data_IF_395006375900
#
_entry.id   IF_395006375900
#
_cell.length_a   1.000
_cell.length_b   1.000
_cell.length_c   1.000
_cell.angle_alpha   90.00
_cell.angle_beta   90.00
_cell.angle_gamma   90.00
#
_symmetry.space_group_name_H-M   'P 1'
#
loop_
_entity.id
_entity.type
_entity.pdbx_description
1 polymer ?
#
# COMPACT_ATOMS: atom_id res chain seq x y z
N UNK A 1 26.28 37.92 1.43
CA UNK A 1 24.81 37.01 2.48
C UNK A 1 23.50 36.99 1.02
N UNK A 2 23.74 35.73 0.58
CA UNK A 2 22.36 35.37 -0.23
C UNK A 2 20.81 34.76 0.32
N UNK A 3 20.31 35.78 0.51
CA UNK A 3 18.81 35.13 0.73
C UNK A 3 18.30 34.05 0.33
N UNK A 4 18.30 32.88 0.85
CA UNK A 4 17.73 31.61 0.30
C UNK A 4 16.32 31.95 0.43
N UNK A 5 15.68 32.26 -0.54
CA UNK A 5 14.37 32.53 -0.84
C UNK A 5 13.25 31.17 -0.09
N UNK A 6 12.46 32.01 0.85
CA UNK A 6 11.41 30.91 1.65
C UNK A 6 10.00 30.44 0.75
N UNK A 7 10.54 29.53 -0.79
CA UNK A 7 9.39 29.23 -1.82
C UNK A 7 10.16 27.74 -2.28
N UNK A 8 10.41 26.67 -1.21
CA UNK A 8 10.37 25.63 -1.78
C UNK A 8 9.15 24.91 -0.57
N UNK A 9 8.05 25.58 -0.07
CA UNK A 9 7.16 24.74 0.61
C UNK A 9 5.91 24.61 -0.23
N UNK A 10 5.92 24.64 -1.28
CA UNK A 10 4.36 24.36 -1.69
C UNK A 10 4.38 23.31 -2.64
N UNK A 11 4.29 22.10 -2.75
CA UNK A 11 4.10 20.79 -3.37
C UNK A 11 3.34 19.59 -3.19
N UNK A 12 3.38 19.46 -1.62
CA UNK A 12 2.25 18.67 -1.05
C UNK A 12 1.00 18.77 -0.59
N UNK A 13 -0.53 18.01 -1.15
CA UNK A 13 -1.48 18.64 -1.27
C UNK A 13 -1.52 18.22 0.64
N UNK A 14 -2.08 19.56 1.23
CA UNK A 14 -2.27 19.24 2.88
C UNK A 14 -3.47 18.77 3.13
N UNK A 15 -3.25 18.02 4.32
CA UNK A 15 -4.22 17.47 4.67
C UNK A 15 -5.70 18.40 5.15
N UNK A 16 -5.59 19.45 5.64
CA UNK A 16 -6.56 20.65 5.70
C UNK A 16 -7.12 20.70 4.12
N UNK A 17 -6.41 20.76 3.03
CA UNK A 17 -7.56 20.85 1.91
C UNK A 17 -8.10 19.80 1.59
N UNK A 18 -7.42 18.51 2.00
CA UNK A 18 -8.43 17.53 1.94
C UNK A 18 -9.81 17.02 2.86
N UNK A 19 -9.52 17.85 4.09
CA UNK A 19 -10.62 17.96 4.92
C UNK A 19 -11.79 19.14 4.66
N UNK A 20 -11.40 19.83 3.82
CA UNK A 20 -11.87 20.98 3.26
C UNK A 20 -12.73 20.66 2.37
N UNK A 21 -12.37 19.26 1.56
CA UNK A 21 -12.89 19.02 0.33
C UNK A 21 -14.13 17.67 0.93
N UNK A 22 -13.29 16.88 1.78
CA UNK A 22 -14.54 15.76 1.62
C UNK A 22 -15.05 16.12 2.85
N UNK A 23 -14.77 17.02 3.48
CA UNK A 23 -15.78 17.27 5.24
C UNK A 23 -15.13 16.37 6.15
N UNK A 24 -15.68 15.98 7.57
CA UNK A 24 -15.18 15.92 8.80
C UNK A 24 -14.22 14.10 8.41
N UNK A 25 -13.10 14.15 8.68
CA UNK A 25 -12.33 12.76 8.92
C UNK A 25 -12.83 11.81 10.09
N UNK A 26 -13.40 10.55 9.81
CA UNK A 26 -13.29 9.70 10.65
C UNK A 26 -12.10 10.32 12.55
N UNK A 27 -10.82 9.92 11.59
CA UNK A 27 -9.58 10.41 12.51
C UNK A 27 -8.73 11.06 11.64
N UNK A 28 -8.16 12.21 12.35
CA UNK A 28 -7.03 13.35 11.46
C UNK A 28 -5.82 13.41 12.96
N UNK A 29 -4.53 13.69 12.08
CA UNK A 29 -3.36 14.14 12.72
C UNK A 29 -2.81 15.06 11.91
N UNK A 30 -1.74 15.67 11.89
CA UNK A 30 -0.57 16.88 11.43
C UNK A 30 -0.28 15.55 9.85
N UNK A 31 -0.27 14.15 9.57
CA UNK A 31 -0.05 14.22 8.28
C UNK A 31 -0.96 12.91 8.18
N UNK A 32 -2.08 12.54 8.34
CA UNK A 32 -2.92 11.93 8.09
C UNK A 32 -4.09 11.90 8.30
N UNK A 33 -5.30 11.99 7.22
CA UNK A 33 -6.47 11.93 7.57
C UNK A 33 -7.61 10.39 6.86
N UNK A 34 -8.36 9.86 7.41
CA UNK A 34 -9.10 8.58 7.54
C UNK A 34 -10.55 8.98 7.23
N UNK A 35 -11.11 8.66 6.21
CA UNK A 35 -12.66 8.84 6.08
C UNK A 35 -13.39 7.91 6.40
N UNK A 36 -13.97 7.45 6.85
CA UNK A 36 -15.14 6.33 7.30
C UNK A 36 -16.57 6.58 5.79
N UNK A 37 -15.89 6.53 4.56
CA UNK A 37 -17.11 6.73 3.18
C UNK A 37 -16.44 5.62 2.78
N UNK A 38 -17.25 5.48 1.23
CA UNK A 38 -16.96 4.76 0.18
C UNK A 38 -15.53 5.47 -0.62
N UNK A 39 -14.86 4.53 -1.13
CA UNK A 39 -13.50 5.15 -1.35
C UNK A 39 -13.90 5.94 -3.49
N UNK A 40 -14.40 5.41 -3.85
CA UNK A 40 -15.12 5.97 -5.22
C UNK A 40 -15.59 7.65 -4.80
N UNK A 41 -16.76 7.81 -3.73
CA UNK A 41 -17.27 9.07 -3.91
C UNK A 41 -16.24 9.46 -3.26
N UNK A 42 -15.71 9.23 -2.02
CA UNK A 42 -14.23 10.24 -1.59
C UNK A 42 -13.10 10.37 -2.61
N UNK A 43 -12.89 9.54 -3.50
CA UNK A 43 -11.94 10.07 -4.10
C UNK A 43 -12.30 10.89 -5.49
N UNK A 44 -13.25 11.14 -5.75
CA UNK A 44 -14.34 11.89 -6.98
C UNK A 44 -13.55 13.25 -6.66
N UNK A 45 -14.37 13.65 -4.97
CA UNK A 45 -13.96 14.87 -4.33
C UNK A 45 -12.95 15.76 -4.59
N UNK A 46 -11.71 14.72 -4.87
CA UNK A 46 -10.35 15.05 -4.77
C UNK A 46 -9.65 15.58 -6.44
N UNK A 47 -8.82 16.90 -5.77
CA UNK A 47 -8.20 17.07 -7.37
C UNK A 47 -7.30 16.46 -8.01
N UNK A 48 -6.95 16.39 -9.11
CA UNK A 48 -6.08 15.53 -10.20
C UNK A 48 -4.72 15.79 -9.56
N UNK A 49 -4.00 14.33 -9.82
CA UNK A 49 -2.61 14.41 -9.36
C UNK A 49 -1.65 15.15 -7.90
N UNK A 50 -2.28 14.69 -6.90
CA UNK A 50 -2.11 14.83 -5.19
C UNK A 50 -1.35 13.78 -5.03
N UNK A 51 -1.48 12.60 -5.30
CA UNK A 51 -0.82 11.19 -4.95
C UNK A 51 0.44 11.19 -5.28
N UNK A 52 1.40 10.72 -4.38
CA UNK A 52 2.71 10.08 -4.95
C UNK A 52 2.78 8.54 -5.15
N UNK A 53 1.93 7.79 -3.99
CA UNK A 53 1.87 6.50 -3.99
C UNK A 53 0.91 6.14 -3.75
N UNK A 54 0.28 4.86 -4.28
CA UNK A 54 -1.08 4.69 -3.61
C UNK A 54 -0.26 2.78 -3.49
N UNK A 55 -0.78 2.31 -2.36
CA UNK A 55 -0.53 0.81 -1.82
C UNK A 55 -2.21 0.27 -1.17
N UNK A 56 -2.25 -0.60 -1.87
CA UNK A 56 -4.14 -1.27 -1.71
C UNK A 56 -3.93 -2.39 -2.04
N UNK A 57 -4.94 -2.99 -0.83
CA UNK A 57 -5.70 -4.23 -1.34
C UNK A 57 -6.65 -4.87 -1.11
N UNK A 58 -7.94 -4.15 -2.15
CA UNK A 58 -9.45 -3.94 -2.38
C UNK A 58 -9.94 -5.86 -1.94
N UNK A 59 -11.37 -5.87 -1.42
CA UNK A 59 -11.80 -6.79 -1.35
C UNK A 59 -11.80 -7.84 -2.58
N UNK A 60 -11.40 -9.12 -2.53
CA UNK A 60 -11.18 -10.11 -3.71
C UNK A 60 -12.29 -10.90 -4.42
N UNK A 61 -13.33 -10.34 -3.81
CA UNK A 61 -14.69 -10.87 -4.12
C UNK A 61 -14.92 -12.41 -4.16
N UNK A 62 -14.25 -13.09 -2.84
CA UNK A 62 -14.41 -14.21 -2.15
C UNK A 62 -15.35 -14.75 -1.27
N UNK A 63 -15.99 -13.60 -0.91
CA UNK A 63 -17.49 -13.53 0.12
C UNK A 63 -16.69 -13.37 1.47
N UNK A 64 -15.86 -12.78 1.75
CA UNK A 64 -15.37 -12.65 3.07
C UNK A 64 -16.81 -12.02 4.06
N UNK A 65 -16.49 -11.37 5.08
CA UNK A 65 -17.30 -10.68 5.85
C UNK A 65 -17.53 -9.37 5.59
N UNK A 66 -16.67 -8.96 5.01
CA UNK A 66 -16.54 -7.87 5.11
C UNK A 66 -17.11 -7.19 3.37
N UNK A 67 -17.15 -8.28 2.31
CA UNK A 67 -17.88 -7.61 0.99
C UNK A 67 -19.00 -8.84 1.02
N UNK A 68 -19.27 -7.99 -0.15
CA UNK A 68 -20.48 -8.40 -0.96
C UNK A 68 -20.08 -9.36 -2.61
N UNK A 69 -20.21 -10.58 -2.57
CA UNK A 69 -19.78 -11.05 -3.88
C UNK A 69 -20.33 -10.52 -5.11
N UNK A 70 -19.95 -10.02 -5.98
CA UNK A 70 -20.34 -9.71 -7.49
C UNK A 70 -20.31 -10.79 -8.60
N UNK A 71 -21.24 -10.86 -9.43
CA UNK A 71 -20.56 -11.11 -10.97
C UNK A 71 -19.22 -11.27 -10.97
N UNK A 72 -18.32 -11.65 -12.21
CA UNK A 72 -16.91 -11.65 -12.03
C UNK A 72 -16.73 -10.72 -13.02
N UNK A 73 -17.26 -10.25 -14.19
CA UNK A 73 -17.70 -9.37 -15.12
C UNK A 73 -17.89 -7.62 -14.20
N UNK A 74 -18.65 -8.07 -13.40
CA UNK A 74 -19.37 -6.77 -12.61
C UNK A 74 -17.76 -5.91 -11.88
N UNK A 75 -17.54 -7.23 -10.94
CA UNK A 75 -16.07 -6.81 -10.24
C UNK A 75 -15.12 -6.53 -11.09
N UNK A 76 -15.00 -7.06 -12.15
CA UNK A 76 -13.96 -6.45 -12.90
C UNK A 76 -14.16 -4.87 -13.18
N UNK A 77 -15.32 -4.62 -13.52
CA UNK A 77 -16.03 -3.39 -13.92
C UNK A 77 -15.77 -2.35 -12.96
N UNK A 78 -16.35 -2.80 -11.64
CA UNK A 78 -16.12 -1.66 -10.77
C UNK A 78 -14.34 -1.47 -10.18
N UNK A 79 -13.71 -3.01 -10.07
CA UNK A 79 -12.07 -2.80 -9.91
C UNK A 79 -11.86 -1.61 -10.76
N UNK A 80 -11.93 -1.31 -12.03
CA UNK A 80 -11.74 -0.87 -12.60
C UNK A 80 -12.05 0.89 -12.67
N UNK A 81 -13.21 1.20 -12.27
CA UNK A 81 -13.54 2.01 -11.80
C UNK A 81 -12.55 3.05 -10.90
N UNK A 82 -12.34 2.08 -9.29
CA UNK A 82 -11.74 2.86 -8.56
C UNK A 82 -10.15 2.73 -9.00
N UNK A 83 -9.98 2.43 -10.45
CA UNK A 83 -8.69 2.01 -10.54
C UNK A 83 -8.12 3.27 -11.42
N UNK A 84 -9.10 3.77 -11.92
CA UNK A 84 -8.95 4.95 -13.04
C UNK A 84 -9.51 6.41 -11.82
N UNK A 85 -9.70 6.34 -10.85
CA UNK A 85 -10.04 7.20 -9.62
C UNK A 85 -8.40 7.56 -9.54
N UNK A 86 -7.97 6.14 -8.83
CA UNK A 86 -6.13 6.29 -8.54
C UNK A 86 -5.48 6.35 -9.15
N UNK A 87 -5.43 6.47 -11.18
CA UNK A 87 -4.97 7.04 -11.85
C UNK A 87 -5.02 8.23 -11.85
N UNK A 88 -6.13 9.22 -12.21
CA UNK A 88 -6.11 10.45 -12.06
C UNK A 88 -5.52 11.32 -10.95
N UNK A 89 -5.93 10.60 -9.63
CA UNK A 89 -5.30 11.45 -8.34
C UNK A 89 -3.70 10.98 -8.58
N UNK A 90 -2.99 10.24 -9.11
CA UNK A 90 -1.56 9.88 -9.34
C UNK A 90 -0.77 10.88 -9.74
N UNK A 91 0.31 11.65 -9.94
CA UNK A 91 1.29 12.82 -9.81
C UNK A 91 2.04 11.84 -11.31
N UNK A 92 2.40 12.40 -12.20
CA UNK A 92 3.45 11.65 -13.03
C UNK A 92 4.23 11.05 -12.59
N UNK A 93 5.35 11.49 -11.41
CA UNK A 93 6.04 10.16 -10.88
C UNK A 93 5.54 9.67 -10.31
N UNK A 94 4.43 9.32 -9.96
CA UNK A 94 3.90 8.49 -9.01
C UNK A 94 3.72 6.86 -9.53
N UNK A 95 3.56 6.05 -8.99
CA UNK A 95 3.23 4.54 -8.67
C UNK A 95 2.01 3.83 -7.77
N UNK A 96 1.43 2.86 -8.29
CA UNK A 96 0.35 2.11 -7.38
C UNK A 96 0.81 1.14 -6.87
N UNK A 97 0.99 0.59 -6.02
CA UNK A 97 1.24 -0.75 -5.28
C UNK A 97 -0.17 -1.74 -5.50
N UNK A 98 -0.96 -2.13 -5.96
CA UNK A 98 -1.77 -3.12 -5.86
C UNK A 98 -1.52 -4.74 -5.40
N UNK A 99 -1.88 -5.28 -4.18
CA UNK A 99 -2.07 -6.68 -3.76
C UNK A 99 -2.98 -7.27 -4.18
N UNK A 100 -3.19 -8.12 -4.68
CA UNK A 100 -4.43 -9.30 -4.93
C UNK A 100 -3.95 -10.62 -5.04
N UNK A 101 -4.85 -11.80 -4.37
CA UNK A 101 -5.07 -12.91 -3.91
C UNK A 101 -5.48 -13.80 -5.29
N UNK A 102 -6.16 -14.48 -4.86
CA UNK A 102 -6.45 -15.27 -5.89
C UNK A 102 -8.29 -15.67 -6.28
N UNK A 103 -8.98 -15.61 -7.03
CA UNK A 103 -10.65 -16.20 -7.36
C UNK A 103 -10.63 -17.37 -7.41
N UNK A 104 -12.34 -18.29 -6.80
CA UNK A 104 -12.76 -19.14 -7.68
C UNK A 104 -13.38 -18.66 -8.74
N UNK A 105 -12.84 -19.95 -10.10
CA UNK A 105 -13.92 -19.40 -11.01
C UNK A 105 -14.83 -21.21 -11.11
N UNK A 106 -16.40 -21.08 -10.72
CA UNK A 106 -16.66 -22.26 -10.98
C UNK A 106 -16.85 -22.45 -12.42
N UNK A 107 -16.32 -24.13 -12.26
CA UNK A 107 -16.65 -25.03 -13.26
C UNK A 107 -15.33 -24.72 -14.03
N UNK A 108 -14.37 -23.64 -13.86
CA UNK A 108 -13.30 -23.43 -14.70
C UNK A 108 -11.96 -23.23 -14.20
N UNK A 109 -11.97 -22.91 -12.65
CA UNK A 109 -10.62 -22.34 -12.35
C UNK A 109 -10.84 -22.84 -10.24
N UNK A 110 -10.25 -23.19 -9.72
CA UNK A 110 -10.01 -23.30 -8.44
C UNK A 110 -9.62 -22.20 -7.59
N UNK A 111 -8.59 -21.51 -8.77
CA UNK A 111 -7.86 -20.35 -7.84
C UNK A 111 -7.50 -19.51 -9.05
N UNK A 112 -7.91 -18.49 -9.74
CA UNK A 112 -7.32 -18.23 -10.93
C UNK A 112 -6.76 -16.47 -10.26
N UNK A 113 -5.68 -16.42 -10.42
CA UNK A 113 -4.70 -15.21 -10.07
C UNK A 113 -5.87 -14.42 -10.41
N UNK A 114 -6.22 -12.97 -9.53
CA UNK A 114 -6.49 -12.13 -10.07
C UNK A 114 -5.75 -11.15 -10.79
N UNK A 115 -4.51 -11.03 -10.60
CA UNK A 115 -4.03 -9.94 -12.20
C UNK A 115 -4.04 -10.11 -13.24
N UNK A 116 -4.37 -11.67 -13.60
CA UNK A 116 -4.75 -11.81 -14.88
C UNK A 116 -5.93 -11.16 -15.21
N UNK A 117 -6.76 -10.65 -14.78
CA UNK A 117 -8.17 -9.67 -15.00
C UNK A 117 -8.10 -8.46 -14.67
N UNK A 118 -7.04 -8.11 -14.03
CA UNK A 118 -6.72 -6.70 -13.38
C UNK A 118 -5.93 -5.97 -14.14
N UNK A 119 -4.42 -6.48 -14.85
CA UNK A 119 -3.56 -5.97 -14.50
C UNK A 119 -3.59 -4.61 -16.06
N UNK A 120 -4.22 -4.68 -16.83
CA UNK A 120 -4.77 -4.06 -17.96
C UNK A 120 -6.02 -3.49 -17.92
N UNK A 121 -6.79 -3.21 -16.71
CA UNK A 121 -7.76 -2.71 -16.27
C UNK A 121 -7.67 -1.20 -16.43
N UNK A 122 -6.69 -0.40 -16.19
CA UNK A 122 -6.26 1.12 -15.59
C UNK A 122 -5.41 0.73 -16.71
N UNK A 123 -5.07 2.55 -16.88
CA UNK A 123 -4.17 3.18 -17.88
C UNK A 123 -2.83 3.33 -17.12
N UNK A 124 -2.30 2.93 -16.35
CA UNK A 124 -1.09 2.62 -15.71
C UNK A 124 -0.30 1.78 -16.17
N UNK A 125 1.22 1.95 -16.60
CA UNK A 125 2.20 1.02 -17.25
C UNK A 125 2.54 0.09 -15.96
N UNK A 126 2.73 -0.93 -16.17
CA UNK A 126 2.56 -2.24 -15.60
C UNK A 126 4.01 -2.28 -15.71
N UNK A 127 4.59 -2.35 -13.88
CA UNK A 127 6.33 -1.89 -14.42
C UNK A 127 6.59 -3.18 -14.16
N UNK A 128 6.44 -4.15 -12.89
CA UNK A 128 6.59 -5.73 -12.44
C UNK A 128 5.56 -6.03 -11.95
N UNK A 129 5.31 -7.55 -11.62
CA UNK A 129 4.82 -8.12 -10.67
C UNK A 129 5.73 -8.47 -9.58
N UNK A 130 5.53 -8.65 -8.51
CA UNK A 130 6.33 -8.84 -7.22
C UNK A 130 5.25 -10.26 -6.55
N UNK A 131 6.13 -11.17 -6.11
CA UNK A 131 5.73 -12.14 -5.37
C UNK A 131 6.14 -12.15 -4.13
N UNK A 132 4.89 -11.51 -3.08
CA UNK A 132 5.07 -11.92 -1.41
C UNK A 132 4.70 -13.21 -1.14
N UNK A 133 5.60 -13.88 -0.51
CA UNK A 133 5.72 -15.38 -0.20
C UNK A 133 5.83 -15.03 1.19
N UNK A 134 4.30 -16.07 1.64
CA UNK A 134 4.55 -15.50 3.17
C UNK A 134 4.43 -16.90 3.85
N UNK A 135 4.91 -18.05 3.41
CA UNK A 135 5.80 -18.88 4.05
C UNK A 135 4.33 -20.03 4.71
N UNK A 136 3.44 -19.42 5.24
CA UNK A 136 2.72 -20.52 5.62
C UNK A 136 0.99 -20.06 5.87
N UNK A 137 0.04 -21.16 6.35
CA UNK A 137 -1.57 -21.04 5.71
C UNK A 137 -1.71 -22.44 5.69
N UNK A 138 -2.84 -22.47 5.70
CA UNK A 138 -3.62 -24.21 5.47
C UNK A 138 -3.43 -24.87 4.55
N UNK A 139 -2.72 -26.48 4.74
CA UNK A 139 -2.31 -27.33 3.88
C UNK A 139 -3.33 -27.69 3.06
N UNK A 140 -3.17 -27.68 1.62
CA UNK A 140 -4.03 -28.40 1.03
C UNK A 140 -3.76 -30.07 0.90
N UNK A 141 -5.16 -30.55 1.08
CA UNK A 141 -5.00 -32.42 0.68
C UNK A 141 -4.39 -32.57 -0.76
N UNK A 142 -5.72 -32.05 -1.91
CA UNK A 142 -5.83 -32.60 -3.47
C UNK A 142 -4.65 -31.80 -4.38
N UNK A 143 -4.34 -30.69 -3.73
CA UNK A 143 -3.56 -29.55 -4.79
C UNK A 143 -2.17 -28.93 -3.69
N UNK A 144 -1.53 -28.17 -4.44
CA UNK A 144 -0.42 -27.47 -3.76
C UNK A 144 -0.84 -26.33 -3.04
N UNK A 145 -0.47 -25.87 -1.40
CA UNK A 145 -0.61 -25.36 -0.89
C UNK A 145 -0.42 -23.62 -0.84
N UNK A 146 -1.65 -22.89 -1.43
CA UNK A 146 -1.36 -21.58 -1.79
C UNK A 146 -0.42 -21.11 -0.87
N UNK A 147 0.66 -20.27 -0.80
CA UNK A 147 1.53 -19.50 0.14
C UNK A 147 2.46 -18.21 -0.55
N UNK A 148 1.40 -17.47 -1.36
CA UNK A 148 1.46 -16.01 -1.93
C UNK A 148 0.44 -15.39 -2.44
N UNK A 149 0.97 -13.90 -2.33
CA UNK A 149 -0.33 -13.31 -3.36
C UNK A 149 0.91 -12.42 -4.17
N UNK A 150 0.42 -11.94 -5.02
CA UNK A 150 0.78 -10.64 -5.84
C UNK A 150 0.75 -8.99 -5.24
N UNK A 151 2.12 -8.31 -5.63
CA UNK A 151 1.75 -6.96 -5.85
C UNK A 151 1.93 -6.48 -7.62
N UNK A 152 1.32 -6.18 -8.34
CA UNK A 152 1.26 -5.02 -9.46
C UNK A 152 2.17 -4.18 -8.83
N UNK A 153 2.93 -3.55 -9.36
CA UNK A 153 4.10 -2.22 -8.79
C UNK A 153 3.70 -1.99 -10.50
N UNK A 154 2.80 -0.81 -10.92
CA UNK A 154 2.09 0.06 -11.78
C UNK A 154 2.96 1.36 -11.55
N UNK A 155 3.52 2.30 -12.83
CA UNK A 155 3.72 3.51 -12.61
C UNK A 155 3.07 4.64 -13.40
N UNK A 156 3.29 5.94 -13.33
CA UNK A 156 1.80 6.75 -14.45
C UNK A 156 2.74 7.02 -15.24
N UNK A 157 4.44 7.40 -15.22
CA UNK A 157 5.27 7.10 -16.30
C UNK A 157 6.61 6.49 -16.36
N UNK A 158 6.58 5.52 -17.49
CA UNK A 158 7.86 3.70 -17.17
C UNK A 158 9.12 5.02 -16.85
N UNK A 159 9.49 6.51 -17.12
CA UNK A 159 10.58 6.75 -17.30
C UNK A 159 11.06 7.53 -16.46
N UNK A 160 9.85 7.40 -15.43
CA UNK A 160 9.89 8.86 -14.30
C UNK A 160 9.11 8.48 -13.20
N UNK A 161 9.43 7.87 -12.24
CA UNK A 161 9.00 6.93 -11.04
C UNK A 161 9.99 7.15 -10.02
N UNK A 162 9.79 7.16 -8.73
CA UNK A 162 10.50 7.07 -7.27
C UNK A 162 10.62 5.83 -7.26
N UNK A 163 11.93 5.63 -6.88
CA UNK A 163 12.72 4.38 -6.98
C UNK A 163 13.62 4.60 -5.95
N UNK A 164 13.52 4.50 -4.54
CA UNK A 164 14.93 4.49 -3.51
C UNK A 164 15.49 3.54 -3.02
N UNK A 165 16.02 2.64 -4.01
CA UNK A 165 16.55 1.74 -3.84
C UNK A 165 17.59 1.27 -2.72
N UNK A 166 18.60 2.38 -2.39
CA UNK A 166 19.22 2.52 -1.06
C UNK A 166 18.10 2.60 -0.17
N UNK A 167 17.16 2.74 0.50
CA UNK A 167 16.31 2.70 1.76
C UNK A 167 15.80 1.64 1.73
N UNK A 168 15.48 1.08 0.81
CA UNK A 168 15.38 -0.96 0.54
C UNK A 168 16.51 -2.54 0.33
N UNK A 169 17.60 -2.06 -0.08
CA UNK A 169 18.22 -2.81 -0.11
C UNK A 169 18.17 -3.83 1.12
N UNK A 170 18.65 -4.90 0.26
CA UNK A 170 18.86 -6.19 1.01
C UNK A 170 20.02 -6.51 1.39
N UNK A 171 20.28 -6.53 2.95
CA UNK A 171 21.73 -6.42 3.35
C UNK A 171 22.30 -8.07 3.54
N UNK A 172 21.35 -8.81 3.71
CA UNK A 172 21.87 -10.43 2.96
C UNK A 172 22.31 -10.90 1.61
N UNK A 173 24.13 -10.54 1.45
CA UNK A 173 24.66 -10.43 0.33
C UNK A 173 25.71 -11.83 0.69
N UNK A 174 25.10 -12.68 -0.50
CA UNK A 174 25.82 -14.55 -0.66
C UNK A 174 27.05 -14.25 -0.21
N UNK A 175 27.76 -13.36 -0.79
CA UNK A 175 29.11 -12.91 -1.45
C UNK A 175 29.80 -11.79 -0.94
N UNK A 176 29.94 -11.05 -0.36
CA UNK A 176 29.66 -9.55 -0.30
C UNK A 176 31.28 -8.49 -0.36
N UNK A 177 32.25 -9.56 0.02
CA UNK A 177 33.42 -9.45 -0.41
C UNK A 177 34.38 -9.25 -2.05
N UNK A 178 33.03 -10.22 -2.77
CA UNK A 178 33.46 -10.48 -4.01
C UNK A 178 33.89 -9.09 -4.94
N UNK A 179 35.06 -9.33 -5.65
CA UNK A 179 35.20 -8.17 -6.60
C UNK A 179 35.49 -8.84 -7.98
N UNK A 180 35.56 -7.81 -8.83
CA UNK A 180 35.47 -8.09 -10.92
C UNK A 180 36.04 -6.30 -10.91
N UNK A 181 37.37 -6.82 -11.28
CA UNK A 181 38.14 -5.49 -11.91
C UNK A 181 38.75 -4.82 -10.45
N UNK A 182 38.88 -5.49 -9.39
CA UNK A 182 39.65 -4.15 -8.21
C UNK A 182 38.62 -3.99 -7.05
N UNK A 183 37.13 -3.45 -7.78
CA UNK A 183 36.38 -3.25 -7.60
C UNK A 183 35.19 -4.24 -6.85
N UNK A 184 34.93 -4.13 -5.58
CA UNK A 184 33.61 -4.58 -5.16
C UNK A 184 32.27 -4.62 -6.14
N UNK A 185 31.30 -6.18 -6.02
CA UNK A 185 30.48 -6.17 -6.88
C UNK A 185 29.30 -5.74 -6.80
N UNK A 186 29.29 -6.16 -5.09
CA UNK A 186 27.83 -5.47 -4.27
C UNK A 186 28.43 -4.15 -3.84
N UNK A 187 27.25 -3.52 -3.94
CA UNK A 187 26.59 -2.00 -3.10
C UNK A 187 26.95 -2.62 -1.43
N UNK A 188 27.49 -1.41 -0.44
CA UNK A 188 28.46 -1.66 0.66
C UNK A 188 27.10 -1.82 1.65
N UNK A 189 26.31 -1.50 1.58
CA UNK A 189 25.01 -1.44 2.31
C UNK A 189 23.57 -2.37 1.69
N UNK A 190 24.27 -3.43 0.76
CA UNK A 190 23.39 -4.72 0.44
C UNK A 190 23.04 -4.73 -0.72
N UNK A 191 22.91 -5.64 -1.67
CA UNK A 191 21.87 -6.22 -2.80
C UNK A 191 20.54 -5.46 -3.54
N UNK A 192 20.24 -5.52 -4.70
CA UNK A 192 18.84 -5.30 -5.18
C UNK A 192 18.41 -6.14 -4.61
N UNK A 193 16.86 -6.16 -3.66
CA UNK A 193 15.92 -6.79 -3.44
C UNK A 193 15.56 -7.81 -4.86
N UNK A 194 15.53 -9.03 -4.66
CA UNK A 194 14.37 -9.90 -5.52
C UNK A 194 13.14 -9.54 -5.67
N UNK A 195 12.22 -9.63 -6.59
CA UNK A 195 11.07 -9.50 -7.01
C UNK A 195 9.97 -10.90 -6.20
N UNK A 196 10.93 -11.46 -5.28
CA UNK A 196 10.09 -12.81 -4.09
C UNK A 196 10.19 -11.93 -2.51
N UNK A 197 9.55 -11.72 -2.45
CA UNK A 197 9.58 -11.33 -0.53
C UNK A 197 9.05 -12.27 -0.04
N UNK A 198 9.90 -12.87 0.92
CA UNK A 198 9.75 -13.60 2.19
C UNK A 198 9.66 -13.04 3.33
N UNK A 199 8.15 -12.26 3.77
CA UNK A 199 7.43 -11.71 4.49
C UNK A 199 6.50 -12.80 5.14
N UNK A 200 6.73 -12.81 6.69
CA UNK A 200 5.61 -13.85 7.24
C UNK A 200 4.17 -13.16 6.87
N UNK A 201 2.78 -13.42 6.96
CA UNK A 201 1.97 -13.00 7.70
C UNK A 201 1.56 -12.67 9.03
N UNK A 202 1.23 -11.71 9.78
CA UNK A 202 0.83 -11.53 10.96
C UNK A 202 -0.67 -12.17 10.91
N UNK A 203 -1.41 -13.03 10.48
CA UNK A 203 -2.39 -13.21 10.90
C UNK A 203 -2.41 -14.73 11.29
N UNK A 204 -1.19 -15.24 10.31
CA UNK A 204 -1.17 -17.05 10.24
C UNK A 204 0.68 -16.79 10.64
N UNK A 205 0.53 -18.27 11.26
CA UNK A 205 1.85 -19.12 11.41
C UNK A 205 2.95 -18.17 12.82
N UNK A 206 4.36 -18.00 12.96
CA UNK A 206 4.72 -17.56 14.32
C UNK A 206 4.28 -16.50 14.44
N UNK A 207 4.19 -15.63 13.68
CA UNK A 207 3.59 -13.90 13.87
C UNK A 207 1.95 -14.06 14.26
N UNK A 208 1.52 -14.82 14.60
CA UNK A 208 -0.29 -15.07 14.94
C UNK A 208 -0.35 -14.36 16.46
N UNK A 209 0.79 -14.34 17.22
CA UNK A 209 0.63 -13.69 18.15
C UNK A 209 1.77 -12.18 18.33
N UNK A 210 1.83 -11.47 17.28
CA UNK A 210 2.66 -10.68 17.05
C UNK A 210 1.87 -9.09 17.65
N UNK A 211 1.97 -8.32 18.33
CA UNK A 211 1.61 -6.97 19.00
C UNK A 211 0.92 -6.33 17.55
N UNK A 212 1.43 -6.77 16.74
CA UNK A 212 1.05 -6.13 15.55
C UNK A 212 -0.24 -6.44 15.01
N UNK A 213 -0.84 -7.55 15.26
CA UNK A 213 -1.42 -7.95 14.76
C UNK A 213 -3.12 -7.12 15.08
N UNK A 214 -3.98 -7.05 14.35
CA UNK A 214 -5.47 -6.27 14.39
C UNK A 214 -6.72 -7.56 14.16
N UNK A 215 -8.00 -6.93 14.54
CA UNK A 215 -8.70 -7.88 14.45
C UNK A 215 -9.16 -7.76 12.78
N UNK A 216 -8.37 -8.01 11.75
CA UNK A 216 -8.78 -7.21 10.60
C UNK A 216 -8.55 -8.79 9.58
N UNK A 217 -8.94 -9.58 8.70
CA UNK A 217 -8.79 -11.02 8.78
C UNK A 217 -7.62 -11.04 7.40
N UNK A 218 -6.97 -9.56 6.65
CA UNK A 218 -6.38 -9.65 5.61
C UNK A 218 -4.98 -8.17 5.75
N UNK A 219 -4.89 -8.17 7.30
CA UNK A 219 -3.79 -7.05 7.76
C UNK A 219 -2.78 -7.65 6.35
N UNK A 220 -1.96 -6.35 6.15
CA UNK A 220 -0.27 -6.08 5.92
C UNK A 220 0.41 -6.34 7.09
N UNK A 221 1.56 -7.47 7.12
CA UNK A 221 2.46 -7.00 7.88
C UNK A 221 3.40 -5.79 7.89
N UNK A 222 3.81 -4.62 8.83
CA UNK A 222 4.10 -3.43 8.93
C UNK A 222 5.69 -3.54 8.37
N UNK A 223 6.38 -4.62 7.61
CA UNK A 223 7.25 -4.42 7.21
C UNK A 223 7.01 -4.70 5.88
N UNK A 224 6.24 -5.52 5.27
CA UNK A 224 5.71 -5.29 3.98
C UNK A 224 5.81 -3.98 3.05
N UNK A 225 4.73 -3.09 3.88
CA UNK A 225 4.53 -2.14 3.82
C UNK A 225 5.66 -0.79 3.73
N UNK A 226 6.67 -0.98 5.02
CA UNK A 226 7.47 -0.35 5.24
C UNK A 226 8.44 -0.06 3.80
N UNK A 227 8.96 -1.58 3.32
CA UNK A 227 9.63 -1.59 2.32
C UNK A 227 8.65 -0.69 1.11
N UNK A 228 7.82 -1.07 0.91
CA UNK A 228 6.94 0.07 -0.52
C UNK A 228 7.20 1.41 0.10
N UNK A 229 6.35 1.65 0.96
CA UNK A 229 6.75 3.40 1.76
C UNK A 229 8.35 3.97 1.69
N UNK A 230 9.31 3.45 1.87
CA UNK A 230 10.56 3.96 2.05
C UNK A 230 11.09 4.05 0.21
N UNK A 231 10.95 2.35 0.10
CA UNK A 231 11.24 2.57 -1.80
C UNK A 231 10.80 3.42 -2.91
N UNK A 232 9.56 3.76 -2.57
CA UNK A 232 8.63 4.30 -3.89
C UNK A 232 7.64 5.30 -3.21
N UNK A 233 7.89 6.08 -2.40
CA UNK A 233 7.93 7.34 -2.08
C UNK A 233 8.64 7.94 -1.41
N UNK A 234 9.13 9.72 -1.01
CA UNK A 234 9.63 10.52 -0.34
C UNK A 234 8.95 10.72 0.92
N UNK A 235 9.99 11.46 1.65
CA UNK A 235 9.35 12.00 3.14
C UNK A 235 8.43 13.15 2.64
N UNK A 236 7.64 13.43 3.45
CA UNK A 236 6.11 14.33 3.20
C UNK A 236 5.17 14.33 1.70
N UNK A 237 6.27 12.98 0.93
CA UNK A 237 5.06 12.76 -0.18
C UNK A 237 3.78 12.55 0.50
N UNK A 238 2.11 12.33 -0.53
CA UNK A 238 1.33 12.15 -0.05
C UNK A 238 1.14 10.12 -0.71
N UNK A 239 1.06 9.68 0.07
CA UNK A 239 -0.19 8.24 0.13
C UNK A 239 -1.06 8.23 0.20
N UNK A 240 -1.90 7.56 -0.54
CA UNK A 240 -3.37 6.86 -0.99
C UNK A 240 -3.37 5.36 -0.44
N UNK A 241 -4.69 5.20 0.51
CA UNK A 241 -4.58 3.65 0.43
C UNK A 241 -6.48 3.88 0.55
N UNK A 242 -7.17 3.65 -1.02
CA UNK A 242 -8.43 3.55 -0.76
C UNK A 242 -9.29 2.29 -0.04
N UNK A 243 -8.47 1.47 0.52
CA UNK A 243 -9.09 0.40 1.33
C UNK A 243 -8.68 0.18 2.58
N UNK A 244 -8.47 0.96 3.41
CA UNK A 244 -7.66 1.02 4.98
C UNK A 244 -6.92 -0.07 5.47
N UNK A 245 -8.55 -0.67 5.76
CA UNK A 245 -8.66 -2.06 6.51
C UNK A 245 -8.22 -1.74 7.92
N UNK A 246 -7.14 -2.90 8.16
CA UNK A 246 -6.50 -2.73 9.41
C UNK A 246 -5.33 -1.28 9.52
N UNK A 247 -5.31 -0.56 8.81
CA UNK A 247 -4.65 0.27 8.93
C UNK A 247 -2.94 0.59 8.59
N UNK A 248 -2.24 -0.93 8.41
CA UNK A 248 -1.12 -1.08 7.83
C UNK A 248 -0.09 0.38 7.11
N UNK A 249 -0.77 0.52 5.88
CA UNK A 249 -0.43 1.35 5.35
C UNK A 249 -0.38 2.78 5.98
N UNK A 250 -1.22 3.49 6.98
CA UNK A 250 -1.16 5.11 7.30
C UNK A 250 -0.25 4.61 8.37
N UNK A 251 0.34 3.67 9.37
CA UNK A 251 0.87 3.69 10.53
C UNK A 251 2.35 3.46 9.73
N UNK A 252 2.54 3.10 8.76
CA UNK A 252 3.73 2.49 8.27
C UNK A 252 4.45 4.48 7.62
N UNK A 253 2.87 4.97 6.93
CA UNK A 253 3.27 6.95 6.40
C UNK A 253 3.50 7.32 7.48
N UNK A 254 2.98 7.00 8.96
CA UNK A 254 3.38 7.87 9.79
C UNK A 254 4.79 7.75 10.48
N UNK A 255 4.95 6.73 10.51
CA UNK A 255 6.38 6.14 11.25
C UNK A 255 7.63 6.89 10.03
N UNK A 256 7.31 6.70 8.71
CA UNK A 256 8.25 7.05 7.96
C UNK A 256 8.59 9.11 7.52
N UNK A 257 7.27 9.42 8.07
CA UNK A 257 7.42 10.98 7.65
C UNK A 257 6.07 11.16 6.30
N UNK A 258 5.50 9.93 5.74
CA UNK A 258 5.02 10.55 4.62
C UNK A 258 3.51 10.83 5.40
N UNK A 259 2.67 11.62 3.96
CA UNK A 259 1.09 12.17 4.36
C UNK A 259 0.40 10.92 4.29
N UNK A 260 -0.67 10.48 4.80
CA UNK A 260 -1.82 9.62 4.35
C UNK A 260 -2.97 10.16 4.05
N UNK A 261 -3.66 9.82 3.01
CA UNK A 261 -5.00 10.17 2.95
C UNK A 261 -5.81 8.55 2.52
N UNK A 262 -6.76 8.39 3.23
CA UNK A 262 -7.09 6.60 3.74
C UNK A 262 -8.93 6.83 3.71
N UNK A 263 -9.56 5.84 2.69
CA UNK A 263 -10.65 5.84 3.35
C UNK A 263 -10.78 3.92 3.60
N UNK A 264 -12.12 4.11 4.42
CA UNK A 264 -12.64 3.12 5.23
C UNK A 264 -14.20 2.95 5.24
N UNK A 265 -15.02 1.74 4.69
CA UNK A 265 -16.43 1.68 4.62
C UNK A 265 -16.67 1.15 5.85
N UNK A 266 -16.21 0.35 6.50
CA UNK A 266 -16.31 -0.16 7.89
C UNK A 266 -16.13 0.45 8.85
N UNK A 267 -16.99 1.48 9.99
CA UNK A 267 -16.79 1.53 11.10
C UNK A 267 -15.80 1.29 12.50
N UNK A 268 -16.08 0.04 12.43
CA UNK A 268 -14.93 -0.64 13.43
C UNK A 268 -13.71 -0.88 13.06
N UNK A 269 -13.51 -1.29 11.88
CA UNK A 269 -12.41 -0.89 11.44
C UNK A 269 -11.61 0.63 11.29
N UNK A 270 -11.98 1.41 10.78
CA UNK A 270 -12.22 2.99 11.44
C UNK A 270 -12.04 3.22 12.80
N UNK A 271 -12.77 2.22 14.19
CA UNK A 271 -12.17 2.69 15.20
C UNK A 271 -11.29 2.23 15.55
N UNK A 272 -10.46 0.62 15.18
CA UNK A 272 -9.06 0.57 15.08
C UNK A 272 -7.84 1.16 15.18
N UNK A 273 -8.31 1.44 13.45
CA UNK A 273 -7.12 2.54 12.92
C UNK A 273 -7.35 3.64 13.54
N UNK A 274 -8.04 4.19 14.08
CA UNK A 274 -7.91 5.23 14.77
C UNK A 274 -6.74 4.74 16.07
N UNK A 275 -6.91 3.76 16.88
CA UNK A 275 -6.17 3.27 17.80
C UNK A 275 -4.68 3.17 17.22
N UNK A 276 -4.58 2.76 16.66
CA UNK A 276 -3.64 2.05 15.97
C UNK A 276 -2.81 3.66 15.39
N UNK A 277 -3.17 4.86 14.51
CA UNK A 277 -2.66 6.10 14.43
C UNK A 277 -1.96 6.98 15.48
N UNK A 278 -3.37 6.86 16.75
CA UNK A 278 -2.41 7.31 18.01
C UNK A 278 -1.60 6.97 18.25
N UNK A 279 -1.15 5.73 18.41
CA UNK A 279 -0.03 4.91 19.05
C UNK A 279 1.38 5.65 18.10
N UNK A 280 1.20 5.59 16.55
CA UNK A 280 2.15 5.77 15.96
C UNK A 280 2.65 7.18 15.61
N UNK A 281 1.34 8.21 15.76
CA UNK A 281 1.98 9.48 16.30
C UNK A 281 2.49 9.87 17.16
N UNK A 282 2.28 9.46 18.96
CA UNK A 282 2.50 9.30 19.55
C UNK A 282 4.26 8.92 20.14
N UNK A 283 4.49 7.36 19.16
CA UNK A 283 5.88 7.25 18.90
C UNK A 283 6.77 8.17 17.62
N UNK A 284 6.06 9.06 17.11
CA UNK A 284 6.96 10.04 16.20
C UNK A 284 6.90 10.98 16.71
N UNK A 285 6.08 11.30 18.04
CA UNK A 285 6.06 12.52 18.59
C UNK A 285 5.52 13.34 18.11
N UNK A 286 3.90 13.73 17.32
CA UNK A 286 3.06 14.22 17.05
C UNK A 286 2.37 14.55 18.21
N UNK A 287 1.52 15.93 18.14
CA UNK A 287 0.82 16.02 18.76
C UNK A 287 -0.28 16.53 19.01
N UNK A 288 -0.99 16.44 17.05
CA UNK A 288 -2.31 16.73 16.96
C UNK A 288 -2.58 14.99 16.49
N UNK A 289 -3.51 14.62 17.34
CA UNK A 289 -4.15 13.86 16.95
C UNK A 289 -5.91 13.51 17.51
N UNK A 290 -6.61 13.47 16.74
CA UNK A 290 -8.59 13.44 16.60
C UNK A 290 -8.99 12.62 16.08
N UNK A 291 -10.27 12.10 17.08
CA UNK A 291 -11.17 11.30 16.95
C UNK A 291 -12.46 12.14 16.61
N UNK A 292 -13.19 11.86 15.59
CA UNK A 292 -14.38 13.06 15.06
C UNK A 292 -15.86 12.25 15.33
#
# INVERSE_FOLDING_TARGET
>A
MMTISSDMRKTSFAIDDCVQLLGQPYCRGEDFAIFNAECLEGMSELPNSIVDLTITSPPYNIGKEYENRLPIDEYVEWSRNWMFEVHRLTKSHGAFWLNVGYIPMPGRAKALPLPYLLWDKCPFFLLQEIVWNYGAGVAGKKFLSPRNEKFLWFVKDPERYTFNLDEIRDPDVKYPHQKKNGKLRCNTIGKNPSDVWQIAKVTSGTDRASPERAPHPAQFPLDLINRIVQGFSNRTETVLDPFMGSGSTAESCILHGRTVIGFEIRRDYCDFVAKRLKKAAEMRGSMLFEVL
#
